data_IF_931554671645
#
_entry.id   IF_931554671645
#
_cell.length_a   1.000
_cell.length_b   1.000
_cell.length_c   1.000
_cell.angle_alpha   90.00
_cell.angle_beta   90.00
_cell.angle_gamma   90.00
#
_symmetry.space_group_name_H-M   'P 1'
#
loop_
_entity.id
_entity.type
_entity.pdbx_description
1 polymer ?
#
# COMPACT_ATOMS: atom_id res chain seq x y z
N UNK A 1 18.09 -46.27 8.66
CA UNK A 1 17.64 -44.81 8.92
C UNK A 1 17.00 -44.79 7.37
N UNK A 2 15.45 -44.80 7.14
CA UNK A 2 14.84 -44.22 6.25
C UNK A 2 14.85 -42.53 6.13
N UNK A 3 15.74 -42.22 5.00
CA UNK A 3 15.67 -40.95 4.66
C UNK A 3 14.33 -40.27 4.39
N UNK A 4 13.45 -39.55 4.48
CA UNK A 4 12.41 -39.45 4.23
C UNK A 4 12.63 -37.30 3.83
N UNK A 5 11.90 -37.08 3.08
CA UNK A 5 11.79 -35.76 2.26
C UNK A 5 10.83 -34.68 2.86
N UNK A 6 11.37 -33.57 3.42
CA UNK A 6 10.61 -32.43 3.35
C UNK A 6 9.42 -32.40 3.48
N UNK A 7 8.63 -32.61 1.92
CA UNK A 7 7.86 -32.79 1.11
C UNK A 7 7.50 -33.85 0.51
N UNK A 8 6.57 -34.73 0.71
CA UNK A 8 5.89 -35.93 -0.20
C UNK A 8 5.48 -35.63 -1.19
N UNK A 9 6.77 -36.28 -2.28
CA UNK A 9 6.38 -36.44 -3.38
C UNK A 9 6.41 -37.68 -4.36
N UNK A 10 5.26 -38.40 -5.11
CA UNK A 10 5.64 -39.43 -5.30
C UNK A 10 6.44 -39.16 -6.90
N UNK A 11 7.76 -40.11 -6.69
CA UNK A 11 8.78 -39.78 -7.97
C UNK A 11 8.50 -41.44 -8.67
N UNK A 12 8.47 -41.39 -9.77
CA UNK A 12 8.42 -42.22 -10.80
C UNK A 12 9.95 -43.25 -11.09
N UNK A 13 11.03 -42.92 -10.33
CA UNK A 13 12.20 -43.22 -10.16
C UNK A 13 12.71 -43.78 -8.57
N UNK A 14 13.62 -44.33 -8.51
CA UNK A 14 14.34 -45.05 -7.14
C UNK A 14 14.77 -43.64 -6.41
N UNK A 15 13.89 -43.35 -5.31
CA UNK A 15 14.94 -42.11 -4.79
C UNK A 15 15.37 -42.33 -3.66
N UNK A 16 16.01 -43.62 -2.92
CA UNK A 16 16.53 -43.33 -2.08
C UNK A 16 18.04 -43.73 -2.12
N UNK A 17 18.30 -43.93 -3.58
CA UNK A 17 20.01 -43.89 -4.06
C UNK A 17 20.32 -42.51 -4.20
N UNK A 18 22.07 -42.14 -3.06
CA UNK A 18 22.47 -40.85 -3.52
C UNK A 18 23.53 -41.29 -5.11
N UNK A 19 23.18 -40.64 -5.46
CA UNK A 19 23.53 -38.61 -5.41
C UNK A 19 21.50 -38.27 -5.64
N UNK A 20 21.37 -39.43 -6.21
CA UNK A 20 19.72 -38.62 -6.84
C UNK A 20 18.53 -38.01 -5.52
N UNK A 21 18.93 -38.72 -4.35
CA UNK A 21 18.17 -37.80 -3.10
C UNK A 21 18.68 -36.67 -2.56
N UNK A 22 19.83 -36.44 -2.92
CA UNK A 22 20.43 -35.04 -2.97
C UNK A 22 19.71 -33.89 -3.68
N UNK A 23 20.09 -34.38 -5.05
CA UNK A 23 19.65 -33.57 -6.00
C UNK A 23 17.81 -32.98 -5.97
N UNK A 24 16.84 -34.15 -5.77
CA UNK A 24 15.29 -34.05 -5.27
C UNK A 24 15.40 -32.93 -4.03
N UNK A 25 16.41 -33.37 -3.13
CA UNK A 25 15.83 -32.24 -1.93
C UNK A 25 16.52 -30.63 -2.42
N UNK A 26 17.49 -30.89 -2.86
CA UNK A 26 17.95 -29.30 -3.65
C UNK A 26 16.84 -28.64 -4.23
N UNK A 27 16.34 -29.73 -5.75
CA UNK A 27 15.15 -28.96 -5.93
C UNK A 27 13.98 -28.52 -4.98
N UNK A 28 13.30 -29.42 -4.55
CA UNK A 28 12.56 -29.15 -3.61
C UNK A 28 12.96 -27.90 -2.21
N UNK A 29 14.32 -27.65 -1.79
CA UNK A 29 14.32 -26.59 -1.29
C UNK A 29 14.35 -25.49 -2.19
N UNK A 30 15.08 -25.11 -3.47
CA UNK A 30 14.75 -24.48 -4.48
C UNK A 30 13.55 -23.56 -4.57
N UNK A 31 12.68 -24.32 -4.92
CA UNK A 31 10.93 -24.21 -5.01
C UNK A 31 10.56 -23.95 -3.90
N UNK A 32 10.67 -24.08 -2.91
CA UNK A 32 10.07 -23.95 -1.59
C UNK A 32 11.03 -21.95 -1.19
N UNK A 33 11.66 -22.47 -2.05
CA UNK A 33 12.18 -20.59 -1.30
C UNK A 33 11.91 -19.93 -2.52
N UNK A 34 11.46 -19.96 -3.91
CA UNK A 34 11.39 -19.36 -4.99
C UNK A 34 9.60 -18.86 -4.33
N UNK A 35 9.26 -20.20 -4.10
CA UNK A 35 7.42 -19.85 -3.74
C UNK A 35 7.60 -18.47 -2.35
N UNK A 36 8.06 -18.91 -1.61
CA UNK A 36 8.30 -17.87 -0.61
C UNK A 36 8.81 -16.49 -0.93
N UNK A 37 10.19 -16.63 -1.85
CA UNK A 37 10.53 -15.08 -2.53
C UNK A 37 8.84 -14.37 -3.17
N UNK A 38 8.55 -15.41 -3.65
CA UNK A 38 7.26 -14.59 -4.41
C UNK A 38 6.10 -14.27 -3.49
N UNK A 39 5.86 -14.80 -2.79
CA UNK A 39 5.04 -14.78 -1.65
C UNK A 39 4.97 -13.09 -1.12
N UNK A 40 6.34 -13.09 -0.31
CA UNK A 40 6.99 -11.62 -0.06
C UNK A 40 6.91 -10.70 -0.68
N UNK A 41 7.73 -10.93 -2.16
CA UNK A 41 7.25 -9.54 -3.03
C UNK A 41 6.02 -9.55 -3.51
N UNK A 42 5.25 -10.33 -3.27
CA UNK A 42 3.57 -9.65 -3.66
C UNK A 42 2.79 -8.90 -2.59
N UNK A 43 3.02 -9.46 -1.40
CA UNK A 43 3.22 -8.67 -0.26
C UNK A 43 3.41 -7.66 -0.25
N UNK A 44 4.73 -7.28 -0.40
CA UNK A 44 5.79 -6.03 -0.31
C UNK A 44 5.15 -4.94 -1.37
N UNK A 45 4.86 -5.71 -2.28
CA UNK A 45 4.12 -4.62 -2.98
C UNK A 45 3.35 -4.19 -3.42
N UNK A 46 2.05 -4.90 -3.10
CA UNK A 46 0.67 -4.71 -2.55
C UNK A 46 0.37 -3.68 -1.46
N UNK A 47 1.63 -4.05 -0.08
CA UNK A 47 1.83 -2.87 0.38
C UNK A 47 2.19 -1.80 0.41
N UNK A 48 3.43 -1.57 -0.66
CA UNK A 48 3.75 -0.58 -1.11
C UNK A 48 2.94 0.44 -2.36
N UNK A 49 2.24 -0.15 -2.81
CA UNK A 49 1.53 0.40 -3.54
C UNK A 49 0.17 1.10 -2.95
N UNK A 50 -0.64 0.43 -2.10
CA UNK A 50 -1.27 1.04 -0.92
C UNK A 50 -0.72 2.30 0.21
N UNK A 51 0.72 2.37 0.49
CA UNK A 51 0.97 3.25 1.03
C UNK A 51 1.49 4.18 -0.16
N UNK A 52 2.25 4.01 -1.04
CA UNK A 52 2.18 5.11 -1.50
C UNK A 52 1.03 5.88 -2.51
N UNK A 53 -0.74 5.18 -2.49
CA UNK A 53 -1.66 6.07 -2.62
C UNK A 53 -1.76 6.84 -1.66
N UNK A 54 -1.40 6.53 -0.12
CA UNK A 54 -2.00 6.98 1.16
C UNK A 54 -0.68 8.40 1.57
N UNK A 55 0.18 8.34 0.85
CA UNK A 55 1.09 9.32 1.01
C UNK A 55 0.92 10.21 -0.30
N UNK A 56 -0.08 9.91 -1.07
CA UNK A 56 -0.19 10.74 -2.59
C UNK A 56 -1.46 11.54 -1.77
N UNK A 57 -2.34 10.64 -1.39
CA UNK A 57 -3.68 11.51 -0.90
C UNK A 57 -3.38 12.52 0.45
N UNK A 58 -2.57 12.33 1.60
CA UNK A 58 -1.89 13.06 2.23
C UNK A 58 -1.12 14.22 1.53
N UNK A 59 -0.15 14.36 0.90
CA UNK A 59 0.41 14.98 -0.08
C UNK A 59 -1.01 16.01 -0.78
N UNK A 60 -2.18 15.93 -1.28
CA UNK A 60 -3.56 15.90 -2.04
C UNK A 60 -3.87 17.00 -0.50
N UNK A 61 -4.02 16.65 0.59
CA UNK A 61 -4.78 17.15 1.41
C UNK A 61 -3.87 18.10 2.18
N UNK A 62 -2.91 17.93 2.58
CA UNK A 62 -2.00 19.14 2.79
C UNK A 62 -1.69 20.49 1.66
N UNK A 63 -1.60 19.92 0.56
CA UNK A 63 -1.48 21.49 -0.88
C UNK A 63 -3.01 21.79 -0.59
N UNK A 64 -4.07 21.28 -0.01
CA UNK A 64 -5.69 21.66 -0.67
C UNK A 64 -5.87 23.02 1.12
N UNK A 65 -5.03 22.28 2.20
CA UNK A 65 -4.68 23.19 3.28
C UNK A 65 -4.21 24.50 3.15
N UNK A 66 -3.22 24.22 2.28
CA UNK A 66 -2.03 25.44 1.87
C UNK A 66 -2.55 26.25 0.39
N UNK A 67 -3.44 25.85 -0.35
CA UNK A 67 -3.80 26.89 -1.56
C UNK A 67 -3.40 27.99 -1.72
N UNK A 68 -3.69 28.82 0.01
CA UNK A 68 -3.74 30.18 -0.30
C UNK A 68 -2.11 30.75 -0.29
N UNK A 69 -2.06 32.01 -1.66
CA UNK A 69 -0.96 32.41 -1.91
C UNK A 69 -0.28 33.29 -0.86
N UNK A 70 -1.42 34.03 -0.57
CA UNK A 70 -0.73 35.02 1.05
C UNK A 70 -0.23 34.44 1.92
N UNK A 71 -0.24 32.89 2.14
CA UNK A 71 -0.15 32.53 3.47
C UNK A 71 1.30 31.29 3.38
N UNK A 72 1.43 31.07 2.47
CA UNK A 72 2.25 29.82 2.19
C UNK A 72 3.12 30.28 0.79
N UNK A 73 4.49 29.39 0.96
CA UNK A 73 5.37 29.46 0.12
C UNK A 73 5.22 28.41 -0.61
N UNK A 74 5.66 28.06 -2.15
CA UNK A 74 5.66 27.17 -3.22
C UNK A 74 7.07 26.58 -2.72
N UNK A 75 7.07 24.87 -2.45
CA UNK A 75 8.13 23.90 -1.98
C UNK A 75 8.94 24.41 -3.49
N UNK A 76 10.37 24.23 -3.26
CA UNK A 76 11.40 24.43 -4.53
C UNK A 76 11.67 22.84 -4.45
N UNK A 77 11.94 22.46 -5.68
CA UNK A 77 12.62 21.20 -6.10
C UNK A 77 14.33 21.35 -6.05
N UNK A 78 14.26 22.71 -6.14
CA UNK A 78 16.44 22.51 -5.61
C UNK A 78 16.39 22.32 -4.54
N UNK A 79 17.44 20.96 -4.63
CA UNK A 79 17.92 20.66 -3.44
C UNK A 79 19.01 21.46 -3.03
N UNK A 80 19.07 22.23 -1.91
CA UNK A 80 20.23 23.18 -1.27
C UNK A 80 21.46 21.94 -0.64
N UNK A 81 22.38 22.44 -0.86
CA UNK A 81 23.54 21.80 -0.40
C UNK A 81 23.32 21.10 1.46
N UNK A 82 22.41 22.13 2.23
CA UNK A 82 22.00 21.72 3.36
C UNK A 82 21.39 21.00 3.50
N UNK A 83 19.91 20.48 2.98
CA UNK A 83 19.12 19.75 2.85
C UNK A 83 19.70 18.75 2.76
N UNK A 84 20.64 18.54 1.15
CA UNK A 84 21.32 17.32 0.91
C UNK A 84 22.02 16.55 2.31
N UNK A 85 22.96 16.95 3.06
CA UNK A 85 23.21 16.85 4.44
C UNK A 85 22.35 16.47 5.51
N UNK A 86 21.06 16.75 5.58
CA UNK A 86 20.04 16.40 6.23
C UNK A 86 19.21 15.00 5.74
N UNK A 87 18.99 14.98 4.76
CA UNK A 87 18.32 13.74 3.70
C UNK A 87 19.31 12.88 4.18
N UNK A 88 20.91 12.79 3.69
CA UNK A 88 22.13 11.90 3.92
C UNK A 88 22.11 11.21 5.55
N UNK A 89 21.82 12.30 6.57
CA UNK A 89 21.64 11.93 7.96
C UNK A 89 20.38 11.37 8.56
N UNK A 90 20.08 11.71 7.68
CA UNK A 90 18.03 10.90 8.36
C UNK A 90 18.38 9.72 8.51
N UNK A 91 17.68 9.46 9.83
CA UNK A 91 17.72 8.03 10.49
C UNK A 91 15.85 7.73 10.28
N UNK A 92 15.74 6.95 9.10
CA UNK A 92 14.54 6.52 9.07
C UNK A 92 13.95 5.82 10.31
N UNK A 93 14.11 5.14 11.03
CA UNK A 93 13.99 4.47 11.63
C UNK A 93 13.68 5.16 13.39
N UNK A 94 13.95 6.86 13.64
CA UNK A 94 13.68 7.47 14.65
C UNK A 94 12.25 8.86 13.75
N UNK A 95 11.70 8.70 12.96
CA UNK A 95 10.96 9.42 12.45
C UNK A 95 10.04 9.48 13.78
N UNK A 96 9.66 10.51 14.60
CA UNK A 96 8.49 10.73 15.18
C UNK A 96 6.88 10.50 14.64
N UNK A 97 6.14 9.78 14.96
CA UNK A 97 4.89 9.42 14.12
C UNK A 97 4.00 10.24 14.47
N UNK A 98 4.42 11.49 14.89
CA UNK A 98 3.66 13.01 14.55
C UNK A 98 3.97 13.64 13.16
N UNK A 99 2.41 13.41 12.42
CA UNK A 99 2.40 14.16 11.48
C UNK A 99 3.29 15.18 10.93
N UNK A 100 4.30 15.25 10.22
CA UNK A 100 5.14 16.44 9.75
C UNK A 100 4.41 17.07 9.01
N UNK A 101 3.22 17.94 9.26
CA UNK A 101 2.46 19.17 8.28
C UNK A 101 3.45 19.71 7.63
N UNK A 102 2.97 19.16 5.98
CA UNK A 102 3.82 19.50 4.99
C UNK A 102 3.10 21.20 4.94
N UNK A 103 4.41 22.19 5.33
CA UNK A 103 3.85 23.36 6.07
C UNK A 103 4.04 24.40 4.60
N UNK A 104 4.04 23.65 3.07
CA UNK A 104 4.36 24.79 2.15
C UNK A 104 3.84 23.51 0.87
N UNK A 105 3.30 24.28 -0.20
CA UNK A 105 2.34 23.81 -1.38
C UNK A 105 3.62 23.32 -2.18
N UNK A 106 3.58 21.42 -2.35
CA UNK A 106 4.45 20.67 -2.74
C UNK A 106 3.89 20.79 -4.44
N UNK A 107 4.97 21.46 -5.38
CA UNK A 107 4.70 20.81 -7.27
C UNK A 107 4.75 19.15 -6.91
N UNK A 108 3.72 18.94 -8.35
CA UNK A 108 3.66 17.70 -8.35
C UNK A 108 4.69 17.17 -9.78
N UNK A 109 4.85 18.34 -10.81
CA UNK A 109 5.87 18.84 -11.77
C UNK A 109 6.64 19.73 -11.74
N UNK A 110 8.08 19.55 -12.18
CA UNK A 110 8.98 20.07 -12.62
C UNK A 110 8.18 21.85 -12.80
N UNK A 111 7.65 21.45 -14.00
CA UNK A 111 6.56 22.79 -14.97
C UNK A 111 5.96 23.02 -13.64
N UNK A 112 5.62 23.08 -12.52
CA UNK A 112 5.04 23.37 -11.55
C UNK A 112 5.80 24.13 -10.47
N UNK A 113 6.82 24.04 -10.34
CA UNK A 113 7.63 24.46 -9.57
C UNK A 113 8.19 25.98 -10.01
N UNK A 114 8.34 26.04 -11.37
CA UNK A 114 8.74 27.80 -11.20
C UNK A 114 7.08 28.16 -12.11
N UNK A 115 6.45 28.77 -11.49
CA UNK A 115 5.42 29.72 -12.13
C UNK A 115 5.49 31.07 -11.85
N UNK A 116 5.46 31.84 -12.75
CA UNK A 116 6.08 33.26 -12.66
C UNK A 116 5.21 34.30 -11.98
N UNK A 117 3.41 33.76 -12.15
CA UNK A 117 2.66 34.43 -10.64
C UNK A 117 1.91 33.53 -10.05
N UNK A 118 2.47 33.12 -8.77
CA UNK A 118 1.63 32.13 -7.99
C UNK A 118 0.03 32.74 -7.32
N UNK A 119 -1.00 32.06 -7.91
CA UNK A 119 -2.44 32.49 -7.66
C UNK A 119 -3.21 31.29 -6.92
N UNK A 120 -3.89 31.32 -6.28
CA UNK A 120 -4.81 30.77 -5.41
C UNK A 120 -5.59 29.81 -6.51
N UNK A 121 -5.96 30.11 -7.56
CA UNK A 121 -6.59 29.77 -8.69
C UNK A 121 -5.93 29.03 -9.49
N UNK A 122 -4.66 28.95 -9.61
CA UNK A 122 -3.86 28.03 -10.38
C UNK A 122 -3.20 27.11 -9.60
N UNK A 123 -3.17 27.04 -8.42
CA UNK A 123 -2.50 26.08 -7.04
C UNK A 123 -3.95 24.98 -7.06
N UNK A 124 -5.38 25.74 -6.71
CA UNK A 124 -6.39 24.62 -6.67
C UNK A 124 -6.68 24.01 -7.91
N UNK A 125 -6.26 24.73 -9.06
CA UNK A 125 -6.55 23.67 -10.28
C UNK A 125 -5.59 22.96 -10.52
N UNK A 126 -4.10 22.97 -9.90
CA UNK A 126 -3.70 21.91 -9.95
C UNK A 126 -4.01 20.58 -8.99
N UNK A 127 -4.51 20.94 -7.82
CA UNK A 127 -4.86 20.22 -6.78
C UNK A 127 -6.27 19.38 -7.59
N UNK A 128 -7.19 19.80 -8.10
CA UNK A 128 -7.95 19.42 -8.91
C UNK A 128 -7.52 18.21 -10.18
N UNK A 129 -6.29 18.35 -10.76
CA UNK A 129 -6.02 17.81 -11.65
C UNK A 129 -5.68 16.70 -10.83
N UNK A 130 -4.72 17.15 -10.15
CA UNK A 130 -3.75 15.98 -9.14
C UNK A 130 -4.60 15.24 -8.65
N UNK A 131 -5.91 15.43 -8.05
CA UNK A 131 -6.76 14.57 -7.14
C UNK A 131 -7.80 13.92 -8.59
N UNK A 132 -8.15 14.35 -9.76
CA UNK A 132 -8.63 13.30 -10.49
C UNK A 132 -7.48 12.43 -11.18
N UNK A 133 -6.11 12.61 -11.33
CA UNK A 133 -5.22 11.72 -11.87
C UNK A 133 -5.28 10.32 -10.46
N UNK A 134 -5.43 10.90 -9.57
CA UNK A 134 -5.13 10.34 -8.11
C UNK A 134 -6.66 8.98 -8.17
N UNK A 135 -7.44 9.35 -8.59
CA UNK A 135 -8.98 9.04 -8.79
C UNK A 135 -8.75 7.93 -9.88
N UNK A 136 -7.87 8.28 -10.98
CA UNK A 136 -7.62 7.37 -12.37
C UNK A 136 -6.72 6.09 -11.90
N UNK A 137 -5.78 6.36 -11.08
CA UNK A 137 -4.60 5.72 -10.96
C UNK A 137 -5.13 4.52 -9.82
N UNK A 138 -6.45 5.57 -8.88
CA UNK A 138 -6.68 3.93 -7.73
C UNK A 138 -7.95 3.26 -8.33
N UNK A 139 -8.36 3.63 -9.13
CA UNK A 139 -9.53 2.60 -10.07
C UNK A 139 -8.62 1.52 -10.83
N UNK A 140 -7.29 2.14 -11.63
CA UNK A 140 -6.54 1.14 -12.15
C UNK A 140 -5.94 -0.07 -10.80
N UNK A 141 -5.51 0.61 -9.68
CA UNK A 141 -5.32 -0.38 -9.04
C UNK A 141 -6.07 -1.25 -7.99
N UNK A 142 -6.93 -0.48 -7.81
CA UNK A 142 -8.48 -1.41 -7.36
C UNK A 142 -8.74 -2.21 -8.28
N UNK A 143 -9.01 -2.16 -9.43
CA UNK A 143 -9.44 -3.41 -10.20
C UNK A 143 -8.44 -4.44 -10.45
N UNK A 144 -6.83 -4.11 -10.60
CA UNK A 144 -6.00 -5.25 -10.12
C UNK A 144 -5.96 -6.11 -9.08
N UNK A 145 -6.10 -4.88 -7.94
CA UNK A 145 -6.18 -5.36 -6.04
C UNK A 145 -7.40 -6.36 -5.88
N UNK A 146 -8.17 -6.10 -6.44
CA UNK A 146 -9.38 -6.67 -6.32
C UNK A 146 -9.45 -8.38 -6.11
N UNK A 147 -8.69 -8.44 -7.94
CA UNK A 147 -8.70 -10.10 -8.12
C UNK A 147 -7.63 -10.72 -7.43
N UNK A 148 -6.81 -10.02 -6.72
CA UNK A 148 -5.39 -10.56 -6.34
C UNK A 148 -5.99 -10.43 -4.94
N UNK A 149 -6.28 -9.89 -4.02
CA UNK A 149 -6.97 -9.79 -2.78
C UNK A 149 -8.06 -11.10 -2.62
N UNK A 150 -9.05 -11.11 -3.65
CA UNK A 150 -9.83 -12.24 -3.27
C UNK A 150 -9.81 -13.22 -3.73
N UNK A 151 -8.32 -13.60 -4.68
CA UNK A 151 -7.77 -14.98 -4.74
C UNK A 151 -6.58 -15.23 -3.53
N UNK A 152 -6.53 -14.08 -2.50
CA UNK A 152 -5.67 -14.06 -1.66
C UNK A 152 -6.71 -14.76 -0.80
N UNK A 153 -7.47 -14.29 -0.08
CA UNK A 153 -8.53 -14.48 0.51
C UNK A 153 -8.93 -16.26 0.82
N UNK A 154 -9.23 -16.12 -0.93
CA UNK A 154 -9.58 -17.65 -1.39
C UNK A 154 -8.37 -18.76 -0.71
N UNK A 155 -7.47 -18.85 -1.17
CA UNK A 155 -6.49 -19.61 -0.59
C UNK A 155 -6.43 -19.60 0.82
N UNK A 156 -6.09 -18.59 1.37
CA UNK A 156 -6.12 -19.10 2.85
C UNK A 156 -7.17 -19.63 3.08
N UNK A 157 -8.10 -19.15 2.77
CA UNK A 157 -9.39 -20.02 3.69
C UNK A 157 -9.11 -21.72 3.29
N UNK A 158 -8.76 -22.31 1.71
CA UNK A 158 -8.80 -23.15 1.63
C UNK A 158 -7.63 -24.09 2.42
N UNK A 159 -6.36 -23.46 2.64
CA UNK A 159 -5.36 -23.15 3.54
C UNK A 159 -5.64 -23.66 4.90
N UNK A 160 -6.50 -22.95 5.50
CA UNK A 160 -7.24 -23.19 6.70
C UNK A 160 -7.93 -24.52 6.79
N UNK A 161 -8.31 -24.37 5.78
CA UNK A 161 -9.76 -25.69 5.68
C UNK A 161 -8.83 -27.17 5.91
N UNK A 162 -7.98 -27.05 4.91
CA UNK A 162 -7.21 -28.47 4.49
C UNK A 162 -6.21 -28.63 6.08
N UNK A 163 -5.72 -27.62 6.05
CA UNK A 163 -4.59 -27.58 7.53
C UNK A 163 -5.43 -27.87 9.12
N UNK A 164 -6.50 -27.43 8.94
CA UNK A 164 -7.29 -28.05 9.92
C UNK A 164 -7.90 -29.59 9.70
N UNK A 165 -8.37 -30.41 9.12
CA UNK A 165 -8.47 -31.16 8.46
C UNK A 165 -7.15 -32.20 8.82
N UNK A 166 -6.13 -31.66 8.29
CA UNK A 166 -4.73 -32.65 8.57
C UNK A 166 -4.78 -32.61 10.03
N UNK A 167 -4.72 -31.87 10.72
CA UNK A 167 -4.31 -31.70 12.44
C UNK A 167 -5.31 -32.76 13.10
N UNK A 168 -6.53 -32.72 12.63
CA UNK A 168 -7.61 -33.56 13.60
C UNK A 168 -7.66 -34.87 12.76
N UNK A 169 -7.02 -35.29 11.93
CA UNK A 169 -6.05 -36.59 11.43
C UNK A 169 -4.81 -37.18 11.98
N UNK A 170 -4.05 -35.70 12.54
CA UNK A 170 -2.81 -36.31 12.88
C UNK A 170 -2.78 -36.49 14.48
N UNK A 171 -4.47 -35.83 15.16
CA UNK A 171 -4.40 -36.28 16.72
C UNK A 171 -5.26 -37.35 16.09
N UNK A 172 -6.22 -37.66 15.51
CA UNK A 172 -6.36 -39.38 15.38
C UNK A 172 -5.59 -40.21 15.97
N UNK A 173 -4.61 -40.26 14.85
CA UNK A 173 -3.28 -40.77 14.54
C UNK A 173 -2.40 -40.78 15.50
N UNK A 174 -2.53 -40.37 16.20
CA UNK A 174 -0.86 -39.66 17.06
C UNK A 174 0.31 -39.50 16.68
N UNK A 175 -0.15 -38.83 15.77
CA UNK A 175 1.41 -37.98 14.98
C UNK A 175 1.91 -37.50 15.41
N UNK A 176 2.48 -36.43 14.82
CA UNK A 176 3.18 -35.16 15.64
C UNK A 176 2.69 -34.04 14.94
N UNK A 177 1.96 -33.55 15.98
CA UNK A 177 1.11 -32.25 15.53
C UNK A 177 1.60 -31.16 15.28
N UNK A 178 2.74 -30.74 15.51
CA UNK A 178 3.55 -29.58 15.71
C UNK A 178 3.55 -28.66 14.20
N UNK A 179 3.95 -29.55 13.51
CA UNK A 179 3.81 -29.08 11.85
C UNK A 179 2.65 -28.39 11.53
N UNK A 180 1.36 -28.98 12.30
CA UNK A 180 0.08 -28.95 11.76
C UNK A 180 -0.22 -27.86 12.33
N UNK A 181 0.03 -27.38 14.22
CA UNK A 181 -0.17 -26.20 14.05
C UNK A 181 0.32 -25.06 13.69
N UNK A 182 1.74 -25.29 13.54
CA UNK A 182 2.78 -23.95 13.07
C UNK A 182 1.74 -23.84 11.67
N UNK A 183 1.68 -24.71 10.47
CA UNK A 183 1.07 -24.07 9.12
C UNK A 183 -0.23 -23.36 9.83
N UNK A 184 -0.97 -24.23 10.94
CA UNK A 184 -2.29 -23.43 10.79
C UNK A 184 -2.57 -22.15 11.25
N UNK A 185 -1.37 -21.99 12.55
CA UNK A 185 -1.00 -20.67 12.82
C UNK A 185 -0.46 -19.70 11.90
N UNK A 186 0.18 -19.99 10.59
CA UNK A 186 0.37 -19.26 9.93
C UNK A 186 -0.40 -18.84 8.97
N UNK A 187 -1.44 -19.60 8.64
CA UNK A 187 -2.66 -18.85 7.50
C UNK A 187 -3.61 -18.15 8.25
N UNK A 188 -3.70 -18.44 9.69
CA UNK A 188 -4.53 -16.98 10.83
C UNK A 188 -3.76 -16.35 10.59
N UNK A 189 -2.23 -16.11 11.24
CA UNK A 189 -1.73 -14.60 11.36
C UNK A 189 -2.13 -14.35 9.75
N UNK A 190 -1.95 -15.07 8.53
CA UNK A 190 -1.73 -14.24 7.43
C UNK A 190 -2.77 -13.64 6.44
N UNK A 191 -4.07 -14.46 7.36
CA UNK A 191 -5.01 -13.70 7.11
C UNK A 191 -5.76 -12.41 7.75
N UNK A 192 -5.10 -12.83 9.33
CA UNK A 192 -5.49 -11.59 10.48
C UNK A 192 -4.84 -10.05 9.86
N UNK A 193 -3.49 -10.55 9.24
CA UNK A 193 -2.56 -9.50 8.48
C UNK A 193 -3.88 -8.51 7.73
N UNK A 194 -3.82 -9.19 6.57
CA UNK A 194 -4.83 -8.95 5.28
C UNK A 194 -5.90 -8.42 5.58
N UNK A 195 -6.68 -8.72 6.56
CA UNK A 195 -8.12 -8.11 7.10
C UNK A 195 -7.52 -6.53 8.08
N UNK A 196 -6.16 -6.57 8.48
CA UNK A 196 -6.39 -5.18 9.30
C UNK A 196 -5.66 -4.49 8.08
N UNK A 197 -5.04 -4.68 7.01
CA UNK A 197 -4.42 -3.83 5.75
C UNK A 197 -5.93 -3.40 5.51
N UNK A 198 -7.10 -4.36 5.15
CA UNK A 198 -7.98 -4.15 4.22
C UNK A 198 -8.80 -3.02 5.29
N UNK A 199 -8.97 -2.80 6.30
CA UNK A 199 -9.33 -1.74 7.27
C UNK A 199 -8.82 -0.61 7.27
N UNK A 200 -7.45 -0.65 7.25
CA UNK A 200 -6.28 0.68 7.19
C UNK A 200 -6.66 1.43 5.99
N UNK A 201 -7.12 0.53 4.85
CA UNK A 201 -6.83 0.59 3.40
C UNK A 201 -8.42 1.67 3.53
N UNK A 202 -9.28 1.01 3.79
CA UNK A 202 -10.64 1.54 4.23
C UNK A 202 -10.79 3.32 4.71
N UNK A 203 -9.92 3.09 6.20
CA UNK A 203 -9.85 4.27 7.17
C UNK A 203 -8.32 5.40 6.42
N UNK A 204 -7.62 5.15 5.53
CA UNK A 204 -6.82 5.90 5.15
C UNK A 204 -7.17 6.86 3.62
N UNK A 205 -7.55 5.58 2.47
CA UNK A 205 -8.15 6.30 1.60
C UNK A 205 -9.51 6.45 1.90
N UNK A 206 -10.07 5.87 2.29
CA UNK A 206 -12.00 6.43 1.95
C UNK A 206 -12.43 7.59 2.73
N UNK A 207 -12.15 7.34 4.25
CA UNK A 207 -12.85 8.06 5.14
C UNK A 207 -12.45 9.41 4.92
N UNK A 208 -11.13 9.85 4.44
CA UNK A 208 -10.89 11.17 3.94
C UNK A 208 -11.09 11.55 2.80
N UNK A 209 -12.18 10.54 1.72
CA UNK A 209 -12.34 11.31 0.84
C UNK A 209 -13.86 11.60 0.90
N UNK A 210 -14.38 12.15 2.55
CA UNK A 210 -14.81 12.88 2.78
C UNK A 210 -14.32 14.67 1.69
N UNK A 211 -14.00 14.72 1.05
CA UNK A 211 -13.10 15.36 0.21
C UNK A 211 -13.96 17.26 -0.07
N UNK A 212 -14.89 17.14 0.87
CA UNK A 212 -15.84 18.18 0.59
C UNK A 212 -15.06 19.04 1.96
N UNK A 213 -14.52 18.17 3.30
CA UNK A 213 -13.94 18.86 4.28
C UNK A 213 -12.78 19.57 4.04
N UNK A 214 -11.98 19.04 2.88
CA UNK A 214 -10.74 19.73 3.30
C UNK A 214 -10.77 20.48 1.82
N UNK A 215 -11.66 20.41 0.37
CA UNK A 215 -12.00 21.49 -0.26
C UNK A 215 -12.55 22.64 0.23
N UNK A 216 -13.80 22.44 2.14
CA UNK A 216 -13.92 23.78 2.49
C UNK A 216 -12.90 24.58 3.27
N UNK A 217 -11.93 23.53 3.97
CA UNK A 217 -10.76 24.20 4.47
C UNK A 217 -9.66 25.45 3.70
N UNK A 218 -10.02 24.68 2.38
CA UNK A 218 -8.71 25.42 1.96
C UNK A 218 -8.93 27.08 1.40
N UNK A 219 -8.90 27.96 2.47
CA UNK A 219 -8.96 29.54 1.91
C UNK A 219 -9.69 29.95 1.73
N UNK A 220 -10.70 29.30 0.78
CA UNK A 220 -11.36 30.13 -0.03
C UNK A 220 -12.03 31.71 -0.06
N UNK A 221 -12.58 31.71 1.32
CA UNK A 221 -13.39 32.88 1.74
C UNK A 221 -12.29 33.82 1.27
N UNK A 222 -11.00 34.15 1.26
CA UNK A 222 -10.25 34.97 0.57
C UNK A 222 -10.24 35.16 -0.79
N UNK A 223 -10.38 34.69 -1.42
CA UNK A 223 -10.19 34.76 -3.21
C UNK A 223 -11.72 34.93 -3.67
N UNK A 224 -12.96 35.61 -3.17
CA UNK A 224 -13.98 35.48 -3.90
C UNK A 224 -14.41 35.45 -5.47
N UNK A 225 -13.63 35.65 -6.10
CA UNK A 225 -14.04 35.37 -7.48
C UNK A 225 -14.80 34.81 -8.17
N UNK A 226 -15.48 35.15 -9.21
CA UNK A 226 -16.77 34.61 -9.69
C UNK A 226 -16.49 33.11 -10.45
N UNK A 227 -15.20 32.91 -10.83
CA UNK A 227 -14.56 31.54 -11.74
C UNK A 227 -14.16 30.78 -10.23
N UNK A 228 -13.56 31.15 -9.21
CA UNK A 228 -13.26 30.81 -7.98
C UNK A 228 -14.40 30.13 -7.63
N UNK A 229 -15.27 30.57 -7.12
CA UNK A 229 -16.68 29.90 -6.70
C UNK A 229 -17.30 28.86 -7.40
N UNK A 230 -16.97 29.01 -8.78
CA UNK A 230 -17.50 27.78 -9.63
C UNK A 230 -16.93 26.48 -9.84
N UNK A 231 -15.37 26.87 -9.57
CA UNK A 231 -14.87 26.00 -9.44
C UNK A 231 -14.89 24.94 -8.01
N UNK A 232 -14.67 25.53 -7.18
CA UNK A 232 -15.08 25.19 -5.90
C UNK A 232 -16.09 24.40 -5.57
N UNK A 233 -17.55 24.72 -6.10
CA UNK A 233 -18.67 24.00 -6.17
C UNK A 233 -18.79 22.82 -6.94
N UNK A 234 -17.90 22.77 -8.15
CA UNK A 234 -17.97 21.53 -8.95
C UNK A 234 -16.57 20.73 -8.09
N UNK A 235 -15.91 21.53 -7.22
CA UNK A 235 -14.68 20.33 -7.07
C UNK A 235 -15.56 19.59 -5.69
N UNK A 236 -16.43 20.40 -4.99
CA UNK A 236 -17.68 20.29 -3.83
C UNK A 236 -18.58 19.23 -4.08
N UNK A 237 -19.18 18.93 -4.87
CA UNK A 237 -20.02 18.17 -5.74
C UNK A 237 -19.41 17.10 -6.03
N UNK A 238 -18.33 16.70 -7.13
CA UNK A 238 -17.16 15.78 -7.02
C UNK A 238 -16.81 15.31 -6.35
N UNK A 239 -16.24 15.96 -5.28
CA UNK A 239 -15.87 15.41 -3.97
C UNK A 239 -16.66 15.14 -2.92
N UNK A 240 -18.63 15.09 -3.04
CA UNK A 240 -19.10 14.39 -2.34
C UNK A 240 -19.71 13.41 -2.62
N UNK A 241 -19.28 12.45 -3.96
CA UNK A 241 -19.17 11.15 -4.69
C UNK A 241 -18.02 10.45 -3.92
N UNK A 242 -18.72 9.25 -3.15
CA UNK A 242 -17.86 8.77 -2.27
C UNK A 242 -17.35 7.83 -3.44
N UNK A 243 -15.60 6.99 -3.42
CA UNK A 243 -15.33 6.35 -4.29
C UNK A 243 -15.98 4.78 -4.20
#
# INVERSE_FOLDING_TARGET
>A
KTREFPVRGSFPFDVTQSPIFEIILGSQCYGLLIACMWILVFDTLLLGFIRWINVQLMILQANFRHCNDITTSRASLSVSQQNYNIIQAYQFLKVPEEQEEFRSFAPFTLEEANVPADSFLLRFRACVIHHRRLIDNLNDCNSLFTVVLFGQIFSSCILICVGLFVLVVSLHENRNIFKDIVMLGYGLVHLFYWCIYGDQLMIEVIIPNCNSQFIYECGWENNLSRKSKRLILNGLTQGLTPL
#
